data_IF_618870658634
#
_entry.id   IF_618870658634
#
_cell.length_a   1.000
_cell.length_b   1.000
_cell.length_c   1.000
_cell.angle_alpha   90.00
_cell.angle_beta   90.00
_cell.angle_gamma   90.00
#
_symmetry.space_group_name_H-M   'P 1'
#
loop_
_entity.id
_entity.type
_entity.pdbx_description
1 polymer ?
#
# COMPACT_ATOMS: atom_id res chain seq x y z
N UNK A 1 -9.24 41.32 -23.65
CA UNK A 1 -10.25 40.09 -23.07
C UNK A 1 -10.14 38.80 -24.23
N UNK A 2 -9.84 39.01 -25.32
CA UNK A 2 -10.18 37.39 -26.21
C UNK A 2 -8.64 36.91 -26.26
N UNK A 3 -7.34 37.68 -25.91
CA UNK A 3 -6.07 37.10 -26.52
C UNK A 3 -5.68 36.46 -25.04
N UNK A 4 -6.00 36.55 -23.50
CA UNK A 4 -6.04 36.21 -22.43
C UNK A 4 -6.81 34.31 -22.21
N UNK A 5 -7.81 34.57 -23.04
CA UNK A 5 -8.38 33.41 -23.03
C UNK A 5 -7.57 32.25 -23.54
N UNK A 6 -7.59 32.85 -25.00
CA UNK A 6 -6.84 31.73 -26.14
C UNK A 6 -5.44 31.19 -25.00
N UNK A 7 -4.51 31.94 -24.70
CA UNK A 7 -3.15 31.45 -23.89
C UNK A 7 -3.31 30.81 -22.99
N UNK A 8 -4.36 31.04 -22.03
CA UNK A 8 -5.12 29.96 -21.07
C UNK A 8 -5.71 28.42 -21.30
N UNK A 9 -6.10 28.14 -22.56
CA UNK A 9 -6.68 27.34 -23.25
C UNK A 9 -5.23 26.37 -24.24
N UNK A 10 -4.64 26.98 -24.76
CA UNK A 10 -3.08 26.71 -24.82
C UNK A 10 -2.72 26.27 -23.71
N UNK A 11 -2.38 26.53 -23.20
CA UNK A 11 -1.90 25.90 -21.71
C UNK A 11 -2.44 24.36 -21.15
N UNK A 12 -3.62 24.52 -20.96
CA UNK A 12 -4.09 23.45 -20.66
C UNK A 12 -3.96 22.51 -21.54
N UNK A 13 -4.35 22.68 -22.52
CA UNK A 13 -3.94 21.69 -23.87
C UNK A 13 -2.71 21.03 -24.02
N UNK A 14 -1.49 21.18 -23.00
CA UNK A 14 -0.58 20.83 -23.21
C UNK A 14 0.04 19.88 -22.19
N UNK A 15 -1.09 20.38 -20.49
CA UNK A 15 -0.75 19.37 -19.69
C UNK A 15 -1.47 17.83 -20.50
N UNK A 16 -2.26 17.68 -21.46
CA UNK A 16 -3.04 16.05 -21.79
C UNK A 16 -2.22 15.45 -22.29
N UNK A 17 -1.40 15.51 -22.92
CA UNK A 17 -0.20 15.30 -23.83
C UNK A 17 0.99 14.10 -23.59
N UNK A 18 1.20 14.28 -22.08
CA UNK A 18 2.19 13.52 -21.75
C UNK A 18 1.54 11.96 -20.84
N UNK A 19 1.19 11.43 -21.56
CA UNK A 19 1.28 9.82 -21.27
C UNK A 19 2.36 9.26 -21.40
N UNK A 20 3.16 9.33 -20.29
CA UNK A 20 4.35 8.54 -20.23
C UNK A 20 4.15 7.00 -20.07
N UNK A 21 4.76 6.66 -20.97
CA UNK A 21 4.79 5.27 -21.49
C UNK A 21 5.74 4.70 -20.15
N UNK A 22 5.10 3.72 -19.61
CA UNK A 22 5.46 3.23 -18.77
C UNK A 22 5.99 2.39 -19.20
N UNK A 23 7.46 2.24 -18.36
CA UNK A 23 8.99 1.27 -18.64
C UNK A 23 8.23 -0.17 -18.38
N UNK A 24 8.33 -0.85 -19.68
CA UNK A 24 7.44 -2.55 -19.69
C UNK A 24 8.99 -2.96 -19.04
N UNK A 25 8.67 -3.87 -18.33
CA UNK A 25 9.17 -5.23 -17.24
C UNK A 25 9.25 -6.63 -18.24
N UNK A 26 9.75 -7.17 -17.60
CA UNK A 26 9.75 -8.46 -18.00
C UNK A 26 9.66 -10.02 -16.87
N UNK A 27 10.19 -9.15 -15.92
CA UNK A 27 10.15 -9.87 -14.65
C UNK A 27 9.73 -8.31 -12.79
N UNK A 28 9.27 -9.23 -11.97
CA UNK A 28 9.91 -8.72 -11.22
C UNK A 28 11.25 -8.22 -10.45
N UNK A 29 12.15 -8.66 -11.17
CA UNK A 29 14.23 -8.36 -10.94
C UNK A 29 14.21 -7.23 -11.98
N UNK A 30 13.81 -6.83 -12.23
CA UNK A 30 13.72 -5.62 -14.01
C UNK A 30 12.85 -4.28 -12.75
N UNK A 31 12.40 -4.19 -11.69
CA UNK A 31 11.98 -3.27 -10.72
C UNK A 31 13.06 -2.84 -10.04
N UNK A 32 13.11 -1.72 -9.46
CA UNK A 32 13.89 -0.70 -9.00
C UNK A 32 14.19 -1.61 -7.28
N UNK A 33 15.26 -1.74 -7.21
CA UNK A 33 15.64 -2.44 -5.87
C UNK A 33 15.90 -1.14 -4.73
N UNK A 34 14.88 -1.14 -3.84
CA UNK A 34 15.05 0.20 -2.79
C UNK A 34 15.89 -0.81 -1.79
N UNK A 35 16.83 0.24 -0.91
CA UNK A 35 17.60 0.49 0.20
C UNK A 35 17.78 1.26 0.90
N UNK A 36 17.28 1.16 2.28
CA UNK A 36 16.96 1.96 3.13
C UNK A 36 18.64 2.50 4.12
N UNK A 37 18.98 3.10 4.35
CA UNK A 37 20.22 3.48 5.04
C UNK A 37 19.02 3.89 6.50
N UNK A 38 19.54 2.84 7.48
CA UNK A 38 19.18 3.08 8.71
C UNK A 38 19.48 4.48 9.79
N UNK A 39 20.79 4.70 9.22
CA UNK A 39 20.91 5.35 9.75
C UNK A 39 22.24 4.97 11.09
N UNK A 40 22.72 4.22 11.05
CA UNK A 40 22.74 3.12 12.72
C UNK A 40 21.63 2.88 13.31
N UNK A 41 19.97 3.14 13.07
CA UNK A 41 19.28 2.41 14.05
C UNK A 41 19.26 0.85 13.98
N UNK A 42 19.00 0.24 14.71
CA UNK A 42 18.52 -1.54 15.10
C UNK A 42 16.93 -1.18 14.62
N UNK A 43 16.62 -2.68 14.43
CA UNK A 43 14.90 -2.84 14.11
C UNK A 43 14.26 -2.11 15.55
N UNK A 44 15.02 -2.60 17.07
CA UNK A 44 14.36 -2.02 18.17
C UNK A 44 13.64 -0.55 18.57
N UNK A 45 14.60 -0.20 17.02
CA UNK A 45 14.10 1.50 17.73
C UNK A 45 13.31 1.70 16.93
N UNK A 46 12.58 1.35 15.98
CA UNK A 46 11.65 1.46 14.71
C UNK A 46 10.06 1.03 15.53
N UNK A 47 10.33 0.05 16.23
CA UNK A 47 9.32 -1.00 17.33
C UNK A 47 9.11 0.07 18.19
N UNK A 48 10.07 0.68 18.95
CA UNK A 48 10.32 1.72 19.97
C UNK A 48 9.38 2.91 19.45
N UNK A 49 9.58 3.56 18.87
CA UNK A 49 9.34 4.95 18.29
C UNK A 49 8.65 4.93 16.93
N UNK A 50 7.31 5.33 17.66
CA UNK A 50 6.67 5.51 16.47
C UNK A 50 7.04 6.56 14.55
N UNK A 51 7.50 7.68 15.21
CA UNK A 51 7.71 8.61 14.10
C UNK A 51 8.61 8.22 13.41
N UNK A 52 9.58 7.48 14.19
CA UNK A 52 10.78 6.74 12.94
C UNK A 52 10.31 5.84 11.99
N UNK A 53 8.96 4.93 12.46
CA UNK A 53 8.40 3.94 11.81
C UNK A 53 7.50 4.37 10.89
N UNK A 54 6.56 5.45 10.96
CA UNK A 54 6.07 6.02 10.08
C UNK A 54 6.73 6.82 9.47
N UNK A 55 8.17 7.88 9.39
CA UNK A 55 9.14 8.20 8.33
C UNK A 55 9.63 6.67 7.33
N UNK A 56 9.68 5.84 7.80
CA UNK A 56 10.42 4.86 6.88
C UNK A 56 8.84 3.93 6.26
N UNK A 57 8.17 4.39 7.11
CA UNK A 57 6.87 3.63 6.30
C UNK A 57 6.47 4.40 4.78
N UNK A 58 6.06 5.94 4.97
CA UNK A 58 6.64 6.99 4.00
C UNK A 58 7.05 7.35 3.22
N UNK A 59 8.26 6.71 3.41
CA UNK A 59 9.53 6.66 2.26
C UNK A 59 9.06 5.13 1.22
N UNK A 60 8.87 4.50 1.89
CA UNK A 60 8.74 2.78 1.25
C UNK A 60 7.07 3.34 0.60
N UNK A 61 5.84 4.03 0.87
CA UNK A 61 4.91 4.38 0.17
C UNK A 61 5.45 5.38 -0.96
N UNK A 62 6.27 5.86 -1.22
CA UNK A 62 6.09 6.86 -1.88
C UNK A 62 7.09 6.03 -3.04
N UNK A 63 8.40 5.05 -2.97
CA UNK A 63 8.88 4.49 -3.80
C UNK A 63 8.45 3.25 -4.24
N UNK A 64 6.66 3.09 -3.52
CA UNK A 64 6.07 1.65 -4.37
C UNK A 64 5.38 2.63 -4.95
N UNK A 65 4.68 3.85 -4.61
CA UNK A 65 4.08 4.97 -5.92
C UNK A 65 4.81 5.50 -7.12
N UNK A 66 5.94 5.54 -6.60
CA UNK A 66 7.15 5.68 -8.07
C UNK A 66 7.48 4.67 -8.85
N UNK A 67 7.04 3.12 -8.30
CA UNK A 67 7.25 2.07 -9.06
C UNK A 67 6.12 1.91 -9.81
N UNK A 68 4.95 1.99 -9.29
CA UNK A 68 3.40 2.17 -10.18
C UNK A 68 3.39 2.86 -11.15
N UNK A 69 3.94 4.44 -10.55
CA UNK A 69 3.79 5.36 -11.95
C UNK A 69 4.54 5.47 -13.19
N UNK A 70 5.77 4.80 -12.75
CA UNK A 70 6.64 4.38 -14.45
C UNK A 70 6.86 2.83 -14.62
N UNK A 71 6.59 1.64 -13.87
CA UNK A 71 6.75 1.01 -14.50
C UNK A 71 5.54 0.28 -14.85
N UNK A 72 5.32 -0.44 -16.01
CA UNK A 72 4.19 -1.65 -16.21
C UNK A 72 4.29 -3.05 -15.70
N UNK A 73 3.35 -2.68 -13.96
CA UNK A 73 3.13 -4.07 -13.80
C UNK A 73 2.56 -4.77 -14.16
N UNK A 74 2.28 -5.96 -15.19
CA UNK A 74 1.20 -6.71 -15.76
C UNK A 74 0.82 -7.93 -14.70
N UNK A 75 2.46 -8.22 -14.01
CA UNK A 75 2.64 -9.67 -13.41
C UNK A 75 1.49 -9.88 -12.05
N UNK A 76 0.59 -10.56 -12.27
CA UNK A 76 -0.44 -10.50 -10.69
C UNK A 76 -0.14 -10.97 -9.61
N UNK A 77 0.91 -11.87 -9.25
CA UNK A 77 1.83 -12.02 -7.63
C UNK A 77 2.64 -10.98 -7.70
N UNK A 78 3.41 -9.87 -8.62
CA UNK A 78 4.18 -8.94 -8.16
C UNK A 78 3.15 -7.75 -7.88
N UNK A 79 1.47 -7.37 -8.26
CA UNK A 79 1.15 -6.41 -7.73
C UNK A 79 0.21 -7.47 -6.50
N UNK A 80 0.15 -7.97 -6.42
CA UNK A 80 -0.45 -8.82 -4.79
C UNK A 80 0.60 -8.39 -3.89
N UNK A 81 1.78 -8.20 -4.04
CA UNK A 81 2.95 -8.08 -3.31
C UNK A 81 2.78 -6.54 -2.74
N UNK A 82 2.60 -5.69 -3.77
CA UNK A 82 2.41 -4.19 -3.94
C UNK A 82 1.41 -3.74 -2.65
N UNK A 83 0.15 -5.02 -2.85
CA UNK A 83 -1.22 -4.29 -2.36
C UNK A 83 -0.70 -5.10 -0.59
N UNK A 84 -0.24 -6.07 -0.52
CA UNK A 84 0.57 -6.38 0.60
C UNK A 84 1.12 -5.41 1.54
N UNK A 85 1.77 -4.76 0.58
CA UNK A 85 2.98 -3.77 1.11
C UNK A 85 1.86 -2.27 1.98
N UNK A 86 1.66 -1.84 0.81
CA UNK A 86 0.59 -0.93 0.96
C UNK A 86 -0.75 -1.34 2.32
N UNK A 87 -1.24 -2.57 2.25
CA UNK A 87 -1.66 -2.66 3.27
C UNK A 87 -1.26 -2.76 4.63
N UNK A 88 0.22 -3.15 4.91
CA UNK A 88 0.86 -2.83 5.87
C UNK A 88 0.82 -1.35 6.45
N UNK A 89 1.50 -0.93 5.46
CA UNK A 89 1.36 0.76 5.51
C UNK A 89 0.47 1.10 6.05
N UNK A 90 -0.45 1.20 5.10
CA UNK A 90 -1.92 2.15 6.13
C UNK A 90 -2.17 1.88 7.51
N UNK A 91 -2.44 0.09 7.93
CA UNK A 91 -2.14 -0.23 8.89
C UNK A 91 -1.08 0.73 10.12
N UNK A 92 0.10 0.35 9.74
CA UNK A 92 1.50 1.44 10.56
C UNK A 92 0.67 2.88 10.70
N UNK A 93 -0.05 2.95 9.73
CA UNK A 93 -0.18 4.32 9.98
C UNK A 93 -1.57 4.52 10.25
N UNK A 94 -2.11 3.49 11.20
CA UNK A 94 -3.70 3.68 11.71
C UNK A 94 -4.65 3.94 10.45
N UNK A 95 -4.55 4.13 8.94
CA UNK A 95 -5.96 4.21 8.80
C UNK A 95 -6.31 2.45 8.03
N UNK A 96 -7.03 1.88 9.00
CA UNK A 96 -7.36 0.95 9.22
C UNK A 96 -7.95 0.62 7.74
N UNK A 97 -9.11 1.38 7.27
CA UNK A 97 -10.26 1.07 5.96
C UNK A 97 -9.38 1.28 4.91
N UNK A 98 -8.30 2.01 4.56
CA UNK A 98 -6.94 1.94 3.69
C UNK A 98 -6.61 0.62 3.48
N UNK A 99 -5.74 0.29 4.84
CA UNK A 99 -5.42 -0.94 5.03
C UNK A 99 -6.41 -2.04 4.54
N UNK A 100 -7.71 -2.10 4.86
CA UNK A 100 -8.57 -3.44 4.24
C UNK A 100 -9.11 -3.10 2.73
N UNK A 101 -8.97 -2.17 2.28
CA UNK A 101 -9.23 -1.26 0.59
C UNK A 101 -7.84 -2.70 -0.01
N UNK A 102 -7.05 -2.03 0.42
CA UNK A 102 -5.68 -3.12 -0.23
C UNK A 102 -5.54 -4.01 -0.24
N UNK A 103 -5.82 -5.16 0.74
CA UNK A 103 -6.68 -6.33 0.83
C UNK A 103 -7.31 -7.05 0.10
N UNK A 104 -8.60 -5.92 0.02
CA UNK A 104 -9.15 -6.41 -1.12
C UNK A 104 -8.47 -6.67 -2.65
N UNK A 105 -8.05 -5.69 -2.53
CA UNK A 105 -7.57 -5.64 -4.43
C UNK A 105 -6.33 -6.53 -4.52
N UNK A 106 -5.73 -6.74 -3.58
CA UNK A 106 -4.72 -8.01 -3.74
C UNK A 106 -5.54 -9.32 -3.89
N UNK A 107 -6.40 -9.82 -3.27
CA UNK A 107 -7.32 -10.45 -3.34
C UNK A 107 -7.94 -11.38 -4.93
N UNK A 108 -8.54 -9.83 -4.74
CA UNK A 108 -9.10 -10.16 -5.89
C UNK A 108 -8.06 -10.39 -7.08
N UNK A 109 -6.35 -10.51 -6.87
CA UNK A 109 -5.66 -10.87 -7.82
C UNK A 109 -5.49 -12.09 -7.93
N UNK A 110 -5.80 -12.75 -6.76
CA UNK A 110 -5.69 -14.26 -6.16
C UNK A 110 -6.47 -14.90 -7.20
N UNK A 111 -5.86 -16.31 -8.30
CA UNK A 111 -7.10 -16.78 -8.65
C UNK A 111 -7.41 -18.11 -8.20
N UNK A 112 -6.73 -18.36 -7.08
CA UNK A 112 -7.18 -20.09 -6.65
C UNK A 112 -7.56 -19.82 -4.90
N UNK A 113 -9.36 -20.53 -5.30
CA UNK A 113 -10.00 -19.82 -4.17
C UNK A 113 -9.06 -20.18 -2.72
N UNK A 114 -8.40 -21.25 -2.33
CA UNK A 114 -8.00 -21.45 -1.57
C UNK A 114 -7.24 -20.59 -1.20
N UNK A 115 -6.33 -20.12 -1.90
CA UNK A 115 -4.82 -19.03 -1.61
C UNK A 115 -5.80 -17.74 -1.21
N UNK A 116 -6.58 -17.18 -2.18
CA UNK A 116 -8.14 -15.94 -1.67
C UNK A 116 -7.83 -15.96 -0.10
N UNK A 117 -8.46 -16.82 0.23
CA UNK A 117 -8.73 -17.15 1.81
C UNK A 117 -7.67 -17.16 2.48
N UNK A 118 -6.48 -17.29 2.28
CA UNK A 118 -4.97 -16.90 2.97
C UNK A 118 -4.60 -15.79 2.87
N UNK A 119 -4.66 -15.14 1.95
CA UNK A 119 -4.50 -13.77 1.22
C UNK A 119 -4.56 -12.58 2.06
N UNK A 120 -3.71 -11.83 3.24
CA UNK A 120 -3.55 -11.35 4.44
C UNK A 120 -4.66 -11.66 5.60
N UNK A 121 -4.92 -12.90 5.71
CA UNK A 121 -6.35 -13.34 6.50
C UNK A 121 -6.11 -12.95 7.51
N UNK A 122 -4.81 -13.03 8.53
CA UNK A 122 -4.65 -12.84 9.87
C UNK A 122 -4.94 -10.89 10.27
N UNK A 123 -4.46 -10.31 9.31
CA UNK A 123 -4.62 -9.22 9.09
C UNK A 123 -5.53 -8.10 8.88
N UNK A 124 -6.17 -8.76 7.93
CA UNK A 124 -7.60 -8.68 7.57
C UNK A 124 -9.06 -8.71 8.21
N UNK A 125 -8.52 -9.94 9.30
CA UNK A 125 -9.90 -10.64 10.26
C UNK A 125 -9.23 -9.59 11.86
N UNK A 126 -7.94 -8.82 12.05
CA UNK A 126 -7.35 -7.77 12.71
C UNK A 126 -8.36 -6.52 12.74
N UNK A 127 -8.10 -6.47 11.34
CA UNK A 127 -8.81 -4.84 11.23
C UNK A 127 -9.95 -4.88 10.92
N UNK A 128 -10.80 -5.81 10.62
CA UNK A 128 -12.51 -6.47 10.49
C UNK A 128 -12.81 -6.08 12.23
N UNK A 129 -12.09 -6.80 12.85
CA UNK A 129 -12.51 -6.96 14.31
C UNK A 129 -12.24 -5.83 15.24
N UNK A 130 -10.99 -4.98 14.64
CA UNK A 130 -11.22 -3.51 15.30
C UNK A 130 -11.82 -2.44 14.91
N UNK A 131 -12.19 -2.63 13.50
CA UNK A 131 -13.15 -1.68 12.83
C UNK A 131 -14.78 -2.15 13.60
N UNK A 132 -14.79 -3.61 14.08
CA UNK A 132 -16.43 -3.60 14.85
C UNK A 132 -16.67 -3.34 15.78
N UNK A 133 -15.15 -3.69 16.94
CA UNK A 133 -15.15 -3.19 17.98
C UNK A 133 -13.85 -2.22 18.66
N UNK A 134 -14.40 -0.87 17.89
CA UNK A 134 -13.23 -0.14 18.85
C UNK A 134 -12.85 0.18 19.77
N UNK A 135 -13.47 -0.06 20.65
CA UNK A 135 -13.65 0.47 22.19
C UNK A 135 -13.31 -0.83 23.02
N UNK A 136 -12.85 -1.72 22.28
CA UNK A 136 -12.62 -3.02 23.18
C UNK A 136 -11.06 -2.95 23.60
N UNK A 137 -11.38 -3.17 25.18
CA UNK A 137 -9.65 -3.06 25.65
C UNK A 137 -8.48 -4.27 25.09
N UNK A 138 -7.53 -3.85 24.94
CA UNK A 138 -6.72 -5.47 24.68
C UNK A 138 -7.24 -6.82 24.55
N UNK A 139 -7.20 -6.98 26.40
CA UNK A 139 -7.76 -8.53 26.93
C UNK A 139 -9.23 -9.00 25.99
N UNK A 140 -10.18 -7.98 26.09
CA UNK A 140 -11.24 -8.08 25.07
C UNK A 140 -11.41 -8.21 23.99
N UNK A 141 -10.88 -7.47 23.57
CA UNK A 141 -10.18 -7.37 21.95
C UNK A 141 -9.39 -8.39 21.58
N UNK A 142 -8.69 -9.19 22.07
CA UNK A 142 -7.74 -10.49 21.97
C UNK A 142 -8.86 -11.72 21.67
N UNK A 143 -9.43 -11.45 22.64
CA UNK A 143 -10.90 -13.22 22.91
C UNK A 143 -11.93 -12.33 21.53
N UNK A 144 -12.11 -11.53 21.79
CA UNK A 144 -13.02 -11.18 19.52
C UNK A 144 -12.11 -11.44 18.84
N UNK A 145 -11.30 -11.34 18.62
CA UNK A 145 -10.40 -11.46 17.84
C UNK A 145 -10.13 -12.83 17.53
N UNK A 146 -9.85 -13.66 18.39
CA UNK A 146 -9.40 -15.13 18.19
C UNK A 146 -11.06 -15.88 17.69
N UNK A 147 -12.02 -15.57 18.35
CA UNK A 147 -13.15 -15.73 17.82
C UNK A 147 -13.85 -15.75 16.57
N UNK A 148 -12.69 -14.71 15.73
CA UNK A 148 -13.09 -14.41 14.89
C UNK A 148 -12.11 -15.02 13.35
N UNK A 149 -11.50 -15.62 14.07
CA UNK A 149 -10.05 -16.13 13.53
C UNK A 149 -10.55 -17.82 12.63
N UNK A 150 -11.86 -18.02 12.25
CA UNK A 150 -12.25 -19.16 11.89
C UNK A 150 -12.48 -19.12 10.12
#
# INVERSE_FOLDING_TARGET
>A
MSKLIIVLLALLAFQAGIAQNKIKIESADDLPKHYYDLQGNTAMDYINNRDLLLELAATLENDLNDDLENYAIEDKATMRGYHSNFSMIYFIQDDLKAALHEIEKGRKLTEKEADKYMYNFTLDEFIKTRLEYPDLQEDEFKEAFKANLK
#
